data_IF_176496743819
#
_entry.id   IF_176496743819
#
_cell.length_a   1.000
_cell.length_b   1.000
_cell.length_c   1.000
_cell.angle_alpha   90.00
_cell.angle_beta   90.00
_cell.angle_gamma   90.00
#
_symmetry.space_group_name_H-M   'P 1'
#
loop_
_entity.id
_entity.type
_entity.pdbx_description
1 polymer ?
#
# COMPACT_ATOMS: atom_id res chain seq x y z
N UNK A 1 -5.40 1.05 -12.60
CA UNK A 1 -6.30 0.40 -13.90
C UNK A 1 -4.62 0.30 -14.37
N UNK A 2 -4.48 -1.20 -14.95
CA UNK A 2 -3.44 -2.21 -15.47
C UNK A 2 -3.67 -1.80 -17.03
N UNK A 3 -3.14 -1.24 -17.83
CA UNK A 3 -2.93 -1.21 -18.62
C UNK A 3 -3.90 -0.56 -19.75
N UNK A 4 -4.06 -0.32 -20.94
CA UNK A 4 -5.39 0.29 -21.71
C UNK A 4 -6.51 -0.25 -22.57
N UNK A 5 -6.25 -2.16 -22.32
CA UNK A 5 -6.57 -2.92 -22.99
C UNK A 5 -8.76 -2.86 -22.19
N UNK A 6 -9.52 -2.37 -23.07
CA UNK A 6 -10.55 -2.78 -22.69
C UNK A 6 -11.28 -4.36 -22.37
N UNK A 7 -11.83 -4.38 -21.73
CA UNK A 7 -13.01 -5.76 -21.48
C UNK A 7 -14.34 -5.19 -21.46
N UNK A 8 -15.49 -6.17 -21.43
CA UNK A 8 -16.29 -6.03 -21.59
C UNK A 8 -17.17 -7.30 -21.03
N UNK A 9 -18.23 -7.42 -20.32
CA UNK A 9 -18.54 -8.05 -20.09
C UNK A 9 -20.63 -8.27 -19.93
N UNK A 10 -21.14 -8.71 -20.30
CA UNK A 10 -23.13 -8.61 -19.82
C UNK A 10 -23.08 -8.91 -18.60
N UNK A 11 -23.02 -9.04 -17.72
CA UNK A 11 -22.86 -9.02 -16.74
C UNK A 11 -23.00 -7.96 -15.36
N UNK A 12 -24.00 -7.89 -14.73
CA UNK A 12 -24.10 -6.75 -13.68
C UNK A 12 -23.32 -6.88 -12.41
N UNK A 13 -22.61 -7.93 -11.98
CA UNK A 13 -21.86 -8.29 -11.35
C UNK A 13 -20.59 -7.62 -11.77
N UNK A 14 -20.17 -8.05 -13.08
CA UNK A 14 -19.05 -7.54 -13.30
C UNK A 14 -19.10 -5.89 -13.42
N UNK A 15 -20.22 -5.23 -13.91
CA UNK A 15 -20.02 -3.54 -13.37
C UNK A 15 -20.12 -3.72 -11.76
N UNK A 16 -20.82 -3.49 -10.80
CA UNK A 16 -20.91 -4.03 -9.37
C UNK A 16 -19.30 -3.87 -9.12
N UNK A 17 -18.76 -4.95 -9.54
CA UNK A 17 -17.13 -5.32 -8.47
C UNK A 17 -16.72 -4.40 -9.31
N UNK A 18 -16.47 -3.54 -10.74
CA UNK A 18 -15.39 -2.28 -11.26
C UNK A 18 -16.16 -1.12 -10.37
N UNK A 19 -17.03 -1.16 -10.43
CA UNK A 19 -17.63 -0.04 -9.64
C UNK A 19 -16.77 -0.01 -7.95
N UNK A 20 -17.25 -0.96 -7.38
CA UNK A 20 -16.33 -1.12 -6.12
C UNK A 20 -14.67 -0.89 -5.91
N UNK A 21 -13.79 -1.21 -6.76
CA UNK A 21 -12.34 -1.56 -7.05
C UNK A 21 -12.16 0.13 -7.83
N UNK A 22 -13.06 0.88 -8.55
CA UNK A 22 -12.60 2.27 -8.81
C UNK A 22 -13.14 3.36 -7.99
N UNK A 23 -13.90 2.96 -7.40
CA UNK A 23 -14.22 3.35 -6.02
C UNK A 23 -12.87 3.42 -4.47
N UNK A 24 -12.38 2.29 -4.31
CA UNK A 24 -11.45 1.80 -3.77
C UNK A 24 -10.34 2.54 -4.61
N UNK A 25 -9.95 2.57 -5.63
CA UNK A 25 -8.49 3.45 -6.16
C UNK A 25 -9.20 5.26 -6.14
N UNK A 26 -10.15 5.41 -5.98
CA UNK A 26 -10.20 6.72 -5.55
C UNK A 26 -10.10 7.27 -4.28
N UNK A 27 -10.40 6.27 -3.10
CA UNK A 27 -10.13 6.49 -2.16
C UNK A 27 -8.13 6.63 -1.36
N UNK A 28 -7.84 5.76 -2.56
CA UNK A 28 -6.12 5.20 -2.53
C UNK A 28 -5.83 6.86 -3.04
N UNK A 29 -6.27 7.41 -4.29
CA UNK A 29 -5.51 8.35 -4.74
C UNK A 29 -6.33 9.79 -3.69
N UNK A 30 -7.24 9.68 -3.42
CA UNK A 30 -7.94 10.77 -2.34
C UNK A 30 -6.68 11.04 -0.99
N UNK A 31 -6.19 9.82 -0.70
CA UNK A 31 -5.11 9.50 0.48
C UNK A 31 -3.97 10.13 -0.41
N UNK A 32 -3.84 9.51 -0.94
CA UNK A 32 -2.70 10.17 -2.31
C UNK A 32 -2.83 11.46 -2.65
N UNK A 33 -3.58 12.21 -2.64
CA UNK A 33 -3.55 13.63 -2.94
C UNK A 33 -2.94 14.59 -1.64
N UNK A 34 -3.79 13.95 -0.28
CA UNK A 34 -3.67 14.68 0.93
C UNK A 34 -2.16 14.97 1.65
N UNK A 35 -1.83 13.49 1.46
CA UNK A 35 -0.60 13.63 2.30
C UNK A 35 0.52 13.61 1.41
N UNK A 36 0.60 13.98 0.14
CA UNK A 36 1.40 14.71 -0.74
C UNK A 36 1.71 16.12 -0.49
N UNK A 37 0.92 17.20 0.61
CA UNK A 37 0.25 18.34 0.58
C UNK A 37 2.22 18.62 2.00
N UNK A 38 2.16 20.05 1.38
CA UNK A 38 3.60 20.74 2.29
C UNK A 38 3.56 20.75 3.65
N UNK A 39 2.18 21.22 4.18
CA UNK A 39 1.69 20.53 5.66
C UNK A 39 0.23 19.82 5.98
N UNK A 40 0.62 18.53 6.30
CA UNK A 40 -0.47 17.25 6.76
C UNK A 40 -1.04 18.00 8.18
N UNK A 41 -2.18 18.33 8.27
CA UNK A 41 -2.43 18.68 9.69
C UNK A 41 -3.09 16.86 10.51
N UNK A 42 -3.13 17.59 11.49
CA UNK A 42 -3.88 15.90 12.24
C UNK A 42 -5.36 15.56 11.59
N UNK A 43 -6.15 16.52 11.30
CA UNK A 43 -7.38 16.03 10.76
C UNK A 43 -7.53 15.48 9.02
N UNK A 44 -6.31 16.40 8.17
CA UNK A 44 -5.85 15.58 7.35
C UNK A 44 -5.32 14.26 7.50
N UNK A 45 -4.27 13.84 8.16
CA UNK A 45 -3.39 12.44 8.51
C UNK A 45 -4.72 11.44 8.93
N UNK A 46 -5.36 11.87 9.47
CA UNK A 46 -6.68 10.92 9.97
C UNK A 46 -7.64 10.69 9.00
N UNK A 47 -7.88 11.72 8.03
CA UNK A 47 -8.62 11.64 6.50
C UNK A 47 -7.76 10.86 5.34
N UNK A 48 -6.48 10.32 5.40
CA UNK A 48 -5.66 9.63 4.68
C UNK A 48 -5.82 8.56 5.61
N UNK A 49 -5.48 8.03 6.33
CA UNK A 49 -5.86 7.20 7.39
C UNK A 49 -7.41 6.15 7.02
N UNK A 50 -8.38 6.62 7.18
CA UNK A 50 -9.86 6.36 6.89
C UNK A 50 -9.61 6.33 5.25
N UNK A 51 -9.32 6.86 4.61
CA UNK A 51 -9.58 6.77 2.99
C UNK A 51 -8.63 5.64 2.48
N UNK A 52 -7.53 5.20 3.12
CA UNK A 52 -6.66 3.77 2.21
C UNK A 52 -7.72 2.60 3.20
N UNK A 53 -8.36 2.78 4.70
CA UNK A 53 -9.06 1.87 5.28
C UNK A 53 -10.26 1.59 4.77
N UNK A 54 -10.99 2.24 4.23
CA UNK A 54 -11.82 2.74 3.57
C UNK A 54 -11.99 1.73 2.05
N UNK A 55 -10.84 2.47 1.26
CA UNK A 55 -10.63 1.24 0.14
C UNK A 55 -10.06 0.24 -0.05
N UNK A 56 -9.22 -0.46 1.13
CA UNK A 56 -9.05 -1.63 1.61
C UNK A 56 -10.36 -2.54 1.65
N UNK A 57 -11.61 -1.91 2.40
CA UNK A 57 -12.53 -2.53 2.88
C UNK A 57 -13.65 -3.15 1.63
N UNK A 58 -13.75 -2.20 0.65
CA UNK A 58 -13.95 -1.90 -0.42
C UNK A 58 -13.40 -2.86 -1.70
N UNK A 59 -12.30 -2.98 -1.52
CA UNK A 59 -11.51 -4.20 -2.74
C UNK A 59 -11.80 -5.66 -1.87
N UNK A 60 -11.78 -5.73 -0.51
CA UNK A 60 -11.82 -6.66 0.59
C UNK A 60 -13.46 -7.74 0.19
N UNK A 61 -14.37 -6.80 0.30
CA UNK A 61 -15.49 -7.03 0.43
C UNK A 61 -16.00 -7.15 -1.80
N UNK A 62 -15.42 -6.88 -2.62
CA UNK A 62 -15.22 -7.40 -3.47
C UNK A 62 -15.43 -8.48 -4.24
N UNK A 63 -13.99 -8.53 -3.55
CA UNK A 63 -12.79 -9.67 -3.86
C UNK A 63 -13.90 -11.14 -3.13
N UNK A 64 -14.39 -11.03 -1.46
CA UNK A 64 -14.77 -11.95 -0.78
C UNK A 64 -16.53 -12.61 -1.24
N UNK A 65 -17.22 -11.45 -1.71
CA UNK A 65 -18.45 -11.46 -2.08
C UNK A 65 -18.82 -12.05 -3.21
N UNK A 66 -18.26 -11.24 -4.64
CA UNK A 66 -18.47 -10.81 -5.83
C UNK A 66 -17.54 -11.66 -6.50
N UNK A 67 -16.62 -11.44 -6.51
CA UNK A 67 -15.40 -12.27 -7.40
C UNK A 67 -15.95 -13.76 -7.61
N UNK A 68 -16.43 -14.20 -6.80
CA UNK A 68 -17.02 -15.63 -7.50
C UNK A 68 -18.08 -15.75 -7.92
N UNK A 69 -18.70 -14.72 -7.94
CA UNK A 69 -20.34 -14.72 -8.59
C UNK A 69 -20.26 -14.51 -10.26
N UNK A 70 -19.03 -13.79 -10.84
CA UNK A 70 -19.28 -13.35 -11.95
C UNK A 70 -19.39 -14.61 -13.00
N UNK A 71 -19.90 -14.23 -13.76
CA UNK A 71 -20.40 -15.14 -15.35
C UNK A 71 -18.42 -16.18 -15.58
N UNK A 72 -17.82 -14.96 -15.98
CA UNK A 72 -16.94 -14.98 -16.60
C UNK A 72 -15.65 -15.06 -15.56
N UNK A 73 -13.90 -16.07 -15.51
CA UNK A 73 -13.64 -15.96 -14.76
C UNK A 73 -12.57 -14.75 -15.02
N UNK A 74 -12.27 -13.65 -13.99
CA UNK A 74 -11.62 -12.92 -14.21
C UNK A 74 -9.98 -13.07 -14.99
N UNK A 75 -9.93 -12.44 -15.76
CA UNK A 75 -9.09 -12.09 -17.24
C UNK A 75 -7.56 -12.39 -16.54
N UNK A 76 -6.70 -13.11 -16.67
CA UNK A 76 -5.16 -12.61 -16.18
C UNK A 76 -4.36 -11.51 -16.07
N UNK A 77 -3.94 -11.04 -15.44
CA UNK A 77 -3.67 -10.24 -14.65
C UNK A 77 -4.08 -8.02 -15.07
N UNK A 78 -5.50 -8.36 -14.89
CA UNK A 78 -6.86 -7.52 -14.97
C UNK A 78 -6.71 -7.31 -13.48
N UNK A 79 -7.44 -6.15 -12.95
CA UNK A 79 -7.68 -5.69 -11.72
C UNK A 79 -8.73 -6.40 -11.08
N UNK A 80 -8.99 -7.50 -11.29
CA UNK A 80 -9.59 -8.58 -10.66
C UNK A 80 -9.37 -10.02 -10.59
N UNK A 81 -7.95 -10.08 -11.19
CA UNK A 81 -6.68 -11.24 -11.20
C UNK A 81 -6.42 -11.14 -9.43
N UNK A 82 -6.70 -12.51 -8.85
CA UNK A 82 -6.81 -12.57 -7.57
C UNK A 82 -5.19 -12.44 -6.68
N UNK A 83 -3.96 -12.27 -7.67
CA UNK A 83 -2.78 -11.57 -7.03
C UNK A 83 -2.82 -9.96 -7.25
N UNK A 84 -3.45 -9.29 -8.14
CA UNK A 84 -3.48 -7.93 -8.08
C UNK A 84 -4.29 -7.46 -7.31
N UNK A 85 -5.52 -7.96 -6.49
CA UNK A 85 -6.07 -7.57 -5.78
C UNK A 85 -5.16 -7.69 -4.28
N UNK A 86 -4.49 -8.97 -4.41
CA UNK A 86 -3.56 -9.13 -3.28
C UNK A 86 -3.08 -8.17 -2.80
N UNK A 87 -2.35 -7.82 -4.00
CA UNK A 87 -1.29 -6.19 -3.96
C UNK A 87 -2.07 -5.28 -3.23
N UNK A 88 -2.82 -4.17 -4.46
CA UNK A 88 -3.82 -3.36 -4.18
C UNK A 88 -4.24 -3.87 -2.51
N UNK A 89 -4.64 -4.94 -1.80
CA UNK A 89 -5.64 -4.76 -0.50
C UNK A 89 -4.24 -4.49 0.40
N UNK A 90 -2.89 -5.65 0.25
CA UNK A 90 -1.84 -5.42 1.26
C UNK A 90 -1.21 -4.08 1.06
N UNK A 91 -1.14 -3.09 -0.04
CA UNK A 91 -0.70 -1.79 0.08
C UNK A 91 -1.27 -1.25 0.50
N UNK A 92 -3.05 -0.61 0.39
CA UNK A 92 -3.78 -0.13 1.04
C UNK A 92 -3.79 -0.21 2.43
N UNK A 93 -3.28 -0.99 3.16
CA UNK A 93 -3.53 -1.87 4.76
C UNK A 93 -2.42 -1.08 5.39
N UNK A 94 -0.94 -1.67 4.52
CA UNK A 94 0.39 -1.00 4.66
C UNK A 94 0.43 0.51 4.87
N UNK A 95 0.05 1.37 3.75
CA UNK A 95 0.11 3.03 3.66
C UNK A 95 -0.93 3.46 4.45
N UNK A 96 -1.63 2.87 4.84
CA UNK A 96 -2.51 2.72 6.31
C UNK A 96 -2.18 2.89 7.64
N UNK A 97 -0.91 1.76 7.73
CA UNK A 97 -0.19 1.42 8.61
C UNK A 97 1.04 2.52 8.78
N UNK A 98 1.30 2.64 7.67
CA UNK A 98 2.81 4.15 8.06
C UNK A 98 2.03 5.20 8.68
N UNK A 99 0.36 5.43 8.60
CA UNK A 99 -0.10 6.73 9.55
C UNK A 99 -0.01 6.26 10.85
N UNK A 100 -0.64 5.02 11.39
CA UNK A 100 -0.39 4.68 12.21
C UNK A 100 1.07 4.91 13.37
N UNK A 101 1.96 4.30 12.23
CA UNK A 101 3.50 4.28 13.05
C UNK A 101 3.90 5.92 12.97
N UNK A 102 3.93 6.92 12.13
CA UNK A 102 4.15 8.04 12.21
C UNK A 102 3.44 8.53 13.30
N UNK A 103 2.12 7.95 13.54
CA UNK A 103 1.35 8.58 15.03
C UNK A 103 2.01 8.40 16.49
N UNK A 104 2.03 6.71 16.20
CA UNK A 104 2.99 6.34 17.28
C UNK A 104 4.17 6.75 17.69
N UNK A 105 4.93 7.54 16.95
CA UNK A 105 6.17 7.74 17.16
C UNK A 105 5.97 9.25 17.43
N UNK A 106 4.97 10.03 17.02
CA UNK A 106 4.81 11.46 17.27
C UNK A 106 4.58 11.65 18.76
N UNK A 107 3.87 10.62 19.45
CA UNK A 107 3.05 10.17 20.68
C UNK A 107 3.80 9.61 21.11
N UNK A 108 5.51 9.33 21.44
CA UNK A 108 6.63 8.23 21.69
C UNK A 108 6.09 7.39 22.64
N UNK A 109 5.37 6.61 21.55
CA UNK A 109 4.98 5.14 22.29
C UNK A 109 6.16 4.07 22.57
N UNK A 110 5.88 2.86 23.16
CA UNK A 110 7.54 2.13 23.80
C UNK A 110 8.11 1.70 22.17
N UNK A 111 9.63 1.69 22.21
CA UNK A 111 9.94 1.14 20.65
C UNK A 111 9.88 -0.35 20.43
N UNK A 112 9.75 -1.08 21.26
CA UNK A 112 8.63 -2.51 20.71
C UNK A 112 7.68 -2.13 20.33
N UNK A 113 6.37 -1.11 20.66
CA UNK A 113 5.30 -1.31 19.93
C UNK A 113 5.37 -0.64 18.77
N UNK A 114 6.68 0.47 18.30
CA UNK A 114 6.48 0.90 16.58
C UNK A 114 7.29 0.12 15.94
N UNK A 115 8.68 -0.86 16.59
CA UNK A 115 9.37 -2.07 15.96
C UNK A 115 8.06 -3.02 15.25
N UNK A 116 7.05 -3.48 16.31
CA UNK A 116 6.51 -4.69 15.73
C UNK A 116 5.36 -3.93 14.56
N UNK A 117 4.99 -2.37 14.70
CA UNK A 117 3.66 -2.17 13.92
C UNK A 117 4.71 -2.16 12.23
N UNK A 118 5.82 -1.62 12.29
CA UNK A 118 6.58 -1.76 10.98
C UNK A 118 7.06 -2.86 10.61
N UNK A 119 7.41 -3.62 11.39
CA UNK A 119 7.16 -5.49 11.00
C UNK A 119 6.45 -5.64 10.16
N UNK A 120 4.89 -5.68 10.92
CA UNK A 120 3.82 -5.94 10.08
C UNK A 120 3.79 -5.04 8.80
N UNK A 121 4.42 -3.86 8.88
CA UNK A 121 3.83 -2.63 7.65
C UNK A 121 4.84 -3.81 6.70
N UNK A 122 6.17 -4.00 7.02
CA UNK A 122 7.13 -4.24 5.79
C UNK A 122 6.56 -5.60 5.63
N UNK A 123 5.88 -6.70 6.31
CA UNK A 123 5.32 -7.63 5.75
C UNK A 123 4.23 -7.86 4.73
N UNK A 124 3.52 -6.92 5.21
CA UNK A 124 2.49 -6.63 4.42
C UNK A 124 2.86 -6.02 2.70
N UNK A 125 3.96 -5.56 2.74
CA UNK A 125 4.42 -4.80 1.45
C UNK A 125 5.32 -5.72 0.72
N UNK A 126 6.22 -6.93 1.43
CA UNK A 126 6.78 -8.09 0.67
C UNK A 126 5.32 -8.93 0.37
N UNK A 127 4.33 -9.22 1.02
CA UNK A 127 3.24 -10.10 0.71
C UNK A 127 2.75 -9.29 -0.55
N UNK A 128 2.39 -8.24 -0.56
CA UNK A 128 1.91 -7.28 -1.82
C UNK A 128 2.99 -7.68 -3.16
N UNK A 129 4.17 -6.99 -2.78
CA UNK A 129 5.28 -7.67 -3.83
C UNK A 129 5.75 -8.83 -4.32
N UNK A 130 5.27 -9.94 -3.43
CA UNK A 130 5.46 -11.22 -3.94
C UNK A 130 4.02 -11.84 -5.16
N UNK A 131 2.84 -11.27 -4.22
CA UNK A 131 1.75 -11.99 -4.99
C UNK A 131 1.79 -11.44 -6.77
N UNK A 132 2.56 -10.07 -6.93
CA UNK A 132 2.53 -9.70 -8.28
C UNK A 132 3.88 -10.33 -8.99
N UNK A 133 4.96 -10.99 -8.24
CA UNK A 133 6.12 -10.85 -8.79
C UNK A 133 6.51 -11.63 -10.11
N UNK A 134 5.36 -12.76 -9.95
CA UNK A 134 5.40 -13.92 -11.24
C UNK A 134 4.43 -13.07 -12.56
N UNK A 135 4.14 -11.33 -12.31
CA UNK A 135 3.15 -10.98 -13.63
C UNK A 135 4.27 -10.45 -14.16
N UNK A 136 3.96 -10.06 -15.09
CA UNK A 136 4.39 -9.41 -16.41
C UNK A 136 5.61 -7.99 -15.95
N UNK A 137 6.76 -8.31 -16.08
CA UNK A 137 7.84 -7.40 -15.69
C UNK A 137 7.69 -6.01 -16.40
N UNK A 138 7.28 -5.84 -17.53
CA UNK A 138 6.52 -4.78 -18.31
C UNK A 138 5.75 -3.97 -17.50
N UNK A 139 3.98 -4.53 -17.25
CA UNK A 139 3.17 -4.05 -16.47
C UNK A 139 3.62 -3.66 -15.21
N UNK A 140 4.25 -4.92 -14.49
CA UNK A 140 4.22 -5.15 -13.02
C UNK A 140 5.49 -4.49 -12.04
N UNK A 141 6.49 -4.52 -13.19
CA UNK A 141 8.07 -4.30 -12.76
C UNK A 141 7.68 -2.85 -11.55
N UNK A 142 7.22 -1.97 -12.63
CA UNK A 142 7.33 -0.70 -11.40
C UNK A 142 6.82 -0.46 -10.18
N UNK A 143 5.36 -1.33 -10.22
CA UNK A 143 4.63 -1.69 -8.85
C UNK A 143 5.40 -2.00 -8.01
N UNK A 144 6.21 -3.25 -8.47
CA UNK A 144 7.08 -4.51 -7.16
C UNK A 144 8.01 -3.57 -7.19
N UNK A 145 8.63 -2.49 -7.75
CA UNK A 145 9.82 -1.71 -6.87
C UNK A 145 9.47 -0.98 -6.43
N UNK A 146 8.20 -0.20 -6.25
CA UNK A 146 7.80 0.48 -4.81
C UNK A 146 7.60 -0.46 -3.70
N UNK A 147 6.36 -1.80 -3.84
CA UNK A 147 6.48 -2.21 -2.57
C UNK A 147 7.92 -3.26 -2.12
N UNK A 148 8.48 -3.31 -2.76
CA UNK A 148 9.90 -3.71 -2.28
C UNK A 148 10.85 -2.84 -1.58
N UNK A 149 10.83 -1.64 -2.31
CA UNK A 149 11.37 -0.76 -1.09
C UNK A 149 10.96 -0.37 -0.19
N UNK A 150 9.65 0.06 0.01
CA UNK A 150 8.46 0.27 1.15
C UNK A 150 8.66 -1.37 2.12
N UNK A 151 8.96 -2.42 1.74
CA UNK A 151 9.34 -3.40 2.61
C UNK A 151 10.12 -3.32 3.41
N UNK A 152 11.82 -2.50 2.65
CA UNK A 152 12.71 -3.10 2.64
C UNK A 152 13.12 -1.39 3.86
N UNK A 153 12.42 -0.80 3.69
CA UNK A 153 12.40 0.71 4.25
C UNK A 153 11.68 0.11 5.93
N UNK A 154 10.52 -0.26 5.73
CA UNK A 154 10.33 -0.61 6.80
C UNK A 154 10.80 -1.43 8.07
N UNK A 155 11.09 -2.49 7.39
CA UNK A 155 12.43 -3.64 7.82
C UNK A 155 13.12 -2.94 8.76
N UNK A 156 13.82 -1.87 8.02
CA UNK A 156 14.67 -1.39 8.28
C UNK A 156 14.42 -0.56 9.88
N UNK A 157 12.90 0.33 9.66
CA UNK A 157 12.20 1.00 10.77
C UNK A 157 11.77 0.00 11.85
N UNK A 158 11.76 -1.16 11.87
CA UNK A 158 11.77 -2.23 12.70
C UNK A 158 12.71 -2.85 13.59
N UNK A 159 13.93 -2.93 13.03
CA UNK A 159 15.38 -3.38 13.63
C UNK A 159 15.59 -2.14 14.11
N UNK A 160 15.05 -0.44 13.53
CA UNK A 160 16.53 0.20 14.52
C UNK A 160 15.06 0.79 15.94
N UNK A 161 14.12 0.29 16.13
CA UNK A 161 13.37 0.53 16.88
C UNK A 161 13.59 -0.79 17.78
N UNK A 162 13.74 -1.89 17.54
CA UNK A 162 13.91 -2.94 18.06
C UNK A 162 14.89 -2.85 19.03
N UNK A 163 16.42 -2.30 18.51
CA UNK A 163 17.43 -2.04 18.77
C UNK A 163 17.50 -0.65 20.27
N UNK A 164 16.55 0.08 19.91
CA UNK A 164 16.49 0.30 21.25
C UNK A 164 15.47 0.15 21.88
N UNK A 165 14.73 -0.54 21.73
CA UNK A 165 14.07 -1.36 22.63
C UNK A 165 15.10 -2.57 23.43
N UNK A 166 15.50 -3.27 22.81
CA UNK A 166 16.66 -4.14 23.28
C UNK A 166 18.16 -3.28 24.35
N UNK A 167 18.17 -2.07 24.00
CA UNK A 167 18.89 -1.08 24.89
C UNK A 167 18.74 -0.74 26.26
N UNK A 168 17.01 -0.44 26.17
CA UNK A 168 16.22 -0.47 27.05
C UNK A 168 16.38 -1.26 27.95
N UNK A 169 16.75 -2.49 27.91
CA UNK A 169 16.37 -3.69 28.25
C UNK A 169 17.76 -3.74 29.25
N UNK A 170 18.58 -3.41 28.85
CA UNK A 170 20.26 -3.56 28.77
C UNK A 170 20.68 -4.68 28.23
N UNK A 171 20.10 -4.96 26.84
CA UNK A 171 20.52 -6.14 26.07
C UNK A 171 21.41 -5.48 24.60
N UNK A 172 22.75 -5.00 25.35
CA UNK A 172 23.24 -3.72 24.28
C UNK A 172 23.76 -4.34 23.10
N UNK A 173 24.66 -5.49 23.20
CA UNK A 173 25.21 -6.59 22.44
C UNK A 173 24.15 -6.79 21.25
N UNK A 174 22.87 -7.26 21.58
CA UNK A 174 22.02 -7.41 20.63
C UNK A 174 21.01 -6.44 19.61
N UNK A 175 21.43 -4.96 20.80
CA UNK A 175 20.98 -4.24 20.33
C UNK A 175 21.72 -3.24 19.03
N UNK A 176 23.10 -3.33 19.12
CA UNK A 176 24.02 -3.05 18.22
C UNK A 176 24.23 -4.32 17.23
N UNK A 177 23.24 -5.22 16.87
CA UNK A 177 23.29 -6.02 15.75
C UNK A 177 21.87 -5.64 15.41
N UNK A 178 21.20 -5.66 15.84
CA UNK A 178 19.76 -4.89 15.37
C UNK A 178 20.22 -3.87 14.21
N UNK A 179 20.78 -3.13 14.65
CA UNK A 179 20.88 -1.56 14.19
C UNK A 179 21.55 -1.40 13.38
N UNK A 180 23.00 -2.96 13.10
CA UNK A 180 24.03 -3.42 11.61
C UNK A 180 22.53 -3.88 11.52
N UNK A 181 21.64 -4.61 10.99
CA UNK A 181 20.73 -4.87 10.49
C UNK A 181 19.73 -3.99 9.74
N UNK A 182 19.48 -2.73 10.75
CA UNK A 182 18.34 -1.75 10.31
C UNK A 182 19.28 -1.37 9.00
N UNK A 183 20.66 -1.20 9.23
CA UNK A 183 21.31 -0.24 8.32
C UNK A 183 21.62 -0.74 6.97
N UNK A 184 21.50 -2.17 6.94
CA UNK A 184 21.97 -2.87 5.79
C UNK A 184 20.31 -2.51 5.00
N UNK A 185 19.29 -2.70 6.05
CA UNK A 185 17.77 -3.00 4.90
C UNK A 185 17.66 -1.44 4.73
N UNK A 186 18.28 -0.51 5.49
CA UNK A 186 18.31 0.59 4.56
C UNK A 186 19.42 0.57 3.16
N UNK A 187 20.33 0.84 2.96
CA UNK A 187 21.18 0.60 1.96
C UNK A 187 20.25 -0.31 1.02
N UNK A 188 19.92 -1.30 1.31
CA UNK A 188 18.92 -1.98 0.58
C UNK A 188 17.53 -1.17 0.34
N UNK A 189 17.08 -0.73 0.63
CA UNK A 189 16.08 0.12 0.16
C UNK A 189 16.70 1.29 -0.73
N UNK A 190 17.58 1.86 -0.81
CA UNK A 190 18.66 2.72 -1.14
C UNK A 190 18.80 2.13 -2.92
N UNK A 191 18.92 1.21 -2.64
CA UNK A 191 19.13 -0.07 -4.06
C UNK A 191 17.95 -0.20 -4.77
N UNK A 192 17.35 -0.26 -4.01
CA UNK A 192 15.20 -0.50 -5.09
C UNK A 192 15.10 0.62 -5.40
N UNK A 193 15.48 1.92 -4.50
CA UNK A 193 14.88 3.58 -5.03
C UNK A 193 15.55 3.84 -6.52
N UNK A 194 16.71 3.50 -6.51
CA UNK A 194 17.64 3.75 -7.35
C UNK A 194 16.57 2.57 -9.22
N UNK A 195 16.57 1.42 -8.45
CA UNK A 195 15.95 0.23 -9.46
C UNK A 195 14.32 0.92 -9.87
N UNK A 196 13.89 1.43 -9.38
CA UNK A 196 12.54 2.09 -9.21
C UNK A 196 12.56 3.00 -10.18
N UNK A 197 13.60 4.08 -9.95
CA UNK A 197 13.85 5.21 -10.94
C UNK A 197 14.08 4.79 -12.36
N UNK A 198 14.62 3.68 -12.73
CA UNK A 198 14.58 3.23 -14.05
C UNK A 198 13.97 2.63 -14.48
N UNK A 199 13.16 1.90 -13.53
CA UNK A 199 12.12 1.21 -14.28
C UNK A 199 10.59 1.78 -14.70
N UNK A 200 10.64 1.30 -16.35
CA UNK A 200 9.41 2.16 -16.63
C UNK A 200 8.14 0.99 -16.33
N UNK A 201 7.24 1.46 -16.58
CA UNK A 201 5.45 1.23 -15.65
C UNK A 201 4.42 2.40 -15.62
N UNK A 202 3.24 2.04 -15.20
CA UNK A 202 2.16 2.61 -15.00
C UNK A 202 2.17 3.61 -13.76
N UNK A 203 1.88 4.75 -13.73
CA UNK A 203 1.77 5.46 -13.10
C UNK A 203 2.94 6.52 -12.95
N UNK A 204 3.30 7.73 -12.03
CA UNK A 204 3.99 8.85 -11.81
C UNK A 204 5.20 8.34 -11.35
N UNK A 205 6.56 8.53 -12.12
CA UNK A 205 7.83 8.50 -11.36
C UNK A 205 8.00 9.34 -10.24
N UNK A 206 7.93 8.99 -9.05
CA UNK A 206 8.45 9.15 -8.21
C UNK A 206 10.01 9.22 -7.44
N UNK A 207 10.03 10.01 -6.98
CA UNK A 207 11.97 10.07 -6.20
C UNK A 207 11.76 10.06 -4.72
N UNK A 208 11.54 8.55 -4.08
CA UNK A 208 11.51 8.37 -2.63
C UNK A 208 12.77 9.09 -2.06
N UNK A 209 13.90 8.85 -2.85
CA UNK A 209 15.12 9.18 -2.65
C UNK A 209 15.13 10.31 -1.70
N UNK A 210 14.35 11.49 -2.01
CA UNK A 210 14.24 12.99 -1.85
C UNK A 210 13.22 13.16 -1.05
N UNK A 211 12.53 11.97 -0.57
CA UNK A 211 11.40 12.33 -0.05
C UNK A 211 11.75 12.22 1.92
N UNK A 212 11.48 13.57 2.63
CA UNK A 212 12.23 13.62 3.89
C UNK A 212 11.84 12.59 4.38
N UNK A 213 11.22 11.33 4.43
CA UNK A 213 11.15 10.15 5.45
C UNK A 213 12.08 9.38 5.54
N UNK A 214 12.69 9.15 3.68
CA UNK A 214 13.50 8.41 3.26
C UNK A 214 14.70 8.68 3.81
N UNK A 215 15.09 10.49 3.94
CA UNK A 215 16.57 11.19 4.20
C UNK A 215 16.65 11.02 6.15
N UNK A 216 15.34 11.17 6.91
CA UNK A 216 15.78 10.98 7.92
C UNK A 216 16.09 9.79 8.68
N UNK A 217 15.62 8.66 8.28
CA UNK A 217 15.95 7.45 8.48
C UNK A 217 17.36 6.93 8.91
N UNK A 218 18.23 7.54 7.74
CA UNK A 218 19.25 6.94 7.64
C UNK A 218 20.32 7.63 8.98
N UNK A 219 19.61 9.45 9.47
CA UNK A 219 20.98 9.81 10.48
C UNK A 219 20.08 8.99 11.87
N UNK A 220 19.10 8.99 11.87
CA UNK A 220 18.36 8.05 13.36
C UNK A 220 19.24 6.95 13.55
N UNK A 221 19.52 6.16 12.46
CA UNK A 221 19.99 4.52 12.36
C UNK A 221 21.48 4.44 12.54
N UNK A 222 22.40 5.13 12.34
CA UNK A 222 23.66 6.12 12.75
C UNK A 222 23.71 6.38 13.62
N UNK A 223 22.92 7.55 14.44
CA UNK A 223 23.13 8.09 15.95
C UNK A 223 22.80 6.93 16.71
N UNK A 224 21.59 6.30 16.56
CA UNK A 224 21.44 5.62 17.31
C UNK A 224 22.43 4.34 17.63
N UNK A 225 22.83 3.83 16.58
CA UNK A 225 24.31 2.66 16.45
C UNK A 225 25.29 3.21 17.38
N UNK A 226 26.14 4.11 17.11
CA UNK A 226 26.87 5.00 17.67
C UNK A 226 26.65 4.54 19.04
N UNK A 227 25.17 5.37 19.39
CA UNK A 227 25.26 5.32 20.99
C UNK A 227 25.17 3.97 21.59
N UNK A 228 24.53 2.87 21.03
CA UNK A 228 25.08 1.44 21.16
C UNK A 228 26.45 0.87 21.80
N UNK A 229 26.86 1.50 20.32
CA UNK A 229 28.56 1.33 20.51
C UNK A 229 29.10 1.65 21.60
N UNK A 230 29.29 3.16 21.67
CA UNK A 230 29.65 3.87 22.51
C UNK A 230 29.49 3.14 24.29
N UNK A 231 28.41 3.30 24.49
CA UNK A 231 27.72 1.97 25.84
C UNK A 231 28.11 0.79 25.75
N UNK A 232 27.77 -0.05 25.21
CA UNK A 232 28.47 -1.30 25.03
C UNK A 232 30.32 -1.02 25.37
N UNK A 233 31.04 -0.11 24.69
CA UNK A 233 32.19 -0.41 24.60
C UNK A 233 32.55 0.40 25.88
N UNK A 234 31.78 1.47 26.72
CA UNK A 234 32.24 1.60 28.08
C UNK A 234 31.59 1.11 29.45
N UNK A 235 30.35 0.17 29.19
CA UNK A 235 29.50 0.01 30.41
C UNK A 235 29.52 -1.28 30.12
N UNK A 236 28.61 -2.07 29.10
CA UNK A 236 28.18 -3.32 29.15
C UNK A 236 28.76 -4.08 28.46
N UNK A 237 30.15 -4.04 27.84
CA UNK A 237 31.45 -5.26 27.23
C UNK A 237 30.87 -6.39 26.75
N UNK A 238 29.16 -6.39 26.05
CA UNK A 238 28.67 -7.38 25.85
C UNK A 238 29.00 -7.63 24.62
N UNK A 239 29.07 -8.69 24.29
CA UNK A 239 29.12 -10.05 22.73
C UNK A 239 28.33 -9.45 22.30
N UNK A 240 28.63 -9.18 20.60
CA UNK A 240 27.81 -8.99 19.54
C UNK A 240 27.47 -10.21 19.09
N UNK A 241 26.20 -10.45 18.91
CA UNK A 241 25.62 -12.05 18.21
C UNK A 241 25.95 -11.60 16.39
N UNK A 242 26.11 -13.06 15.84
CA UNK A 242 26.14 -13.17 14.63
C UNK A 242 24.86 -12.74 13.91
N UNK A 243 23.69 -13.18 13.96
CA UNK A 243 22.38 -13.20 13.61
C UNK A 243 21.63 -12.04 14.37
N UNK A 244 20.96 -11.54 13.24
CA UNK A 244 20.02 -10.51 13.98
C UNK A 244 19.07 -11.12 14.50
N UNK A 245 18.65 -10.28 15.74
CA UNK A 245 17.76 -10.33 16.52
C UNK A 245 16.07 -10.52 15.88
N UNK A 246 15.62 -11.46 16.49
CA UNK A 246 14.07 -11.77 16.11
C UNK A 246 13.12 -10.68 16.13
N UNK A 247 12.34 -10.47 15.31
CA UNK A 247 11.61 -9.34 15.36
C UNK A 247 10.05 -10.14 15.91
N UNK A 248 9.76 -9.16 16.90
CA UNK A 248 7.95 -9.17 17.31
C UNK A 248 7.30 -9.41 15.94
N UNK A 249 6.68 -10.83 15.90
CA UNK A 249 5.70 -10.83 15.06
C UNK A 249 4.35 -10.21 15.07
N UNK A 250 4.08 -9.43 16.28
CA UNK A 250 2.36 -9.21 16.18
C UNK A 250 2.54 -7.90 17.07
N UNK A 251 2.27 -6.77 16.68
CA UNK A 251 1.71 -5.62 17.46
C UNK A 251 0.82 -5.95 18.22
N UNK A 252 0.62 -5.37 19.76
CA UNK A 252 -0.49 -5.54 20.19
C UNK A 252 -2.19 -4.98 20.23
N UNK A 253 -1.34 -3.42 19.46
CA UNK A 253 -2.26 -2.32 19.54
C UNK A 253 -2.31 -1.93 17.85
N UNK A 254 -2.84 -1.13 17.75
CA UNK A 254 -2.49 -0.57 16.27
C UNK A 254 -2.57 -0.98 15.04
N UNK A 255 -2.99 -2.21 14.64
CA UNK A 255 -2.50 -2.91 13.24
C UNK A 255 -4.46 -2.31 12.69
N UNK A 256 -3.72 -2.14 11.82
CA UNK A 256 -4.53 -1.23 10.51
C UNK A 256 -5.45 -2.70 10.04
N UNK A 257 -6.74 -2.46 9.76
CA UNK A 257 -7.46 -3.65 9.38
C UNK A 257 -8.52 -2.72 8.26
N UNK A 258 -8.59 -3.14 6.97
CA UNK A 258 -9.91 -2.73 6.14
C UNK A 258 -10.91 -2.95 6.87
N UNK A 259 -11.85 -1.40 6.59
CA UNK A 259 -12.97 -1.16 7.33
C UNK A 259 -14.69 -2.16 7.00
N UNK A 260 -14.93 -2.79 7.80
CA UNK A 260 -16.23 -3.48 6.93
C UNK A 260 -17.32 -2.63 6.07
N UNK A 261 -17.50 -3.15 4.85
CA UNK A 261 -18.53 -2.49 4.10
C UNK A 261 -19.33 -3.41 3.51
N UNK A 262 -20.47 -3.10 3.36
CA UNK A 262 -21.72 -4.01 2.63
C UNK A 262 -22.41 -2.90 2.18
N UNK A 263 -22.82 -3.61 0.44
CA UNK A 263 -23.74 -2.73 -0.29
C UNK A 263 -25.29 -1.51 0.72
N UNK A 264 -25.55 -0.99 0.43
CA UNK A 264 -26.60 -0.27 0.27
C UNK A 264 -27.96 -1.05 -0.04
N UNK A 265 -29.40 -0.54 0.41
CA UNK A 265 -30.35 -1.57 0.62
C UNK A 265 -30.66 -1.48 -0.55
N UNK A 266 -31.79 -2.18 -1.36
CA UNK A 266 -32.06 -1.83 -2.71
C UNK A 266 -32.81 -0.28 -2.89
N UNK A 267 -33.10 -0.04 -3.81
CA UNK A 267 -33.63 1.70 -4.17
C UNK A 267 -35.15 1.25 -4.10
N UNK A 268 -35.78 1.90 -3.23
CA UNK A 268 -37.56 1.58 -3.40
C UNK A 268 -37.80 1.52 -4.49
N UNK A 269 -37.45 2.49 -5.76
CA UNK A 269 -37.72 2.41 -7.54
C UNK A 269 -37.64 1.42 -7.89
N UNK A 270 -37.15 -0.10 -7.41
CA UNK A 270 -36.88 -1.20 -7.67
C UNK A 270 -38.12 -2.11 -7.14
N UNK A 271 -39.50 -1.98 -7.77
CA UNK A 271 -40.57 -3.13 -7.42
C UNK A 271 -40.81 -4.09 -7.89
N UNK A 272 -42.07 -4.53 -7.80
CA UNK A 272 -42.59 -5.71 -8.73
C UNK A 272 -43.14 -5.19 -9.87
N UNK A 273 -43.64 -3.96 -9.84
CA UNK A 273 -44.08 -3.49 -10.96
C UNK A 273 -42.86 -2.94 -12.08
N UNK A 274 -42.10 -2.57 -11.26
CA UNK A 274 -41.20 -2.08 -12.58
C UNK A 274 -40.44 -3.01 -13.24
N UNK A 275 -40.13 -4.10 -11.91
CA UNK A 275 -39.56 -5.69 -12.60
C UNK A 275 -40.30 -5.75 -13.63
N UNK A 276 -41.79 -5.88 -14.04
CA UNK A 276 -42.88 -6.27 -14.24
C UNK A 276 -42.81 -5.81 -15.88
N UNK A 277 -41.77 -4.51 -16.04
CA UNK A 277 -42.52 -3.49 -17.07
C UNK A 277 -40.56 -3.78 -17.90
N UNK A 278 -39.99 -4.79 -17.82
CA UNK A 278 -38.39 -5.03 -18.58
C UNK A 278 -39.23 -6.52 -19.44
N UNK A 279 -39.57 -5.73 -20.52
CA UNK A 279 -39.83 -6.99 -21.59
C UNK A 279 -38.37 -7.90 -22.20
N UNK A 280 -38.35 -8.46 -21.98
CA UNK A 280 -36.57 -9.33 -22.23
C UNK A 280 -37.45 -9.72 -23.79
N UNK A 281 -38.75 -9.88 -23.99
CA UNK A 281 -38.79 -10.50 -25.98
C UNK A 281 -38.52 -9.22 -26.57
N UNK A 282 -38.76 -7.77 -26.51
CA UNK A 282 -38.51 -6.89 -26.99
C UNK A 282 -36.81 -6.28 -28.08
N UNK A 283 -36.47 -7.13 -26.93
CA UNK A 283 -34.98 -6.41 -26.92
C UNK A 283 -33.60 -7.24 -26.96
N UNK A 284 -33.36 -8.37 -27.59
CA UNK A 284 -32.85 -9.05 -27.73
C UNK A 284 -32.79 -9.82 -29.10
N UNK A 285 -31.94 -8.91 -30.47
CA UNK A 285 -31.80 -9.42 -31.21
C UNK A 285 -30.02 -9.68 -30.83
N UNK A 286 -29.59 -10.76 -31.07
CA UNK A 286 -28.30 -10.94 -30.17
C UNK A 286 -27.64 -10.70 -31.63
N UNK A 287 -27.71 -10.31 -33.04
CA UNK A 287 -26.63 -9.44 -33.49
C UNK A 287 -26.67 -8.26 -34.09
N UNK A 288 -27.35 -7.30 -33.50
CA UNK A 288 -27.23 -5.69 -33.98
C UNK A 288 -26.54 -5.48 -32.39
N UNK A 289 -26.29 -5.65 -31.59
CA UNK A 289 -24.96 -5.16 -30.32
C UNK A 289 -23.51 -5.50 -30.43
N UNK A 290 -23.75 -6.75 -31.18
CA UNK A 290 -21.90 -6.82 -31.29
C UNK A 290 -21.61 -6.41 -32.48
N UNK A 291 -22.77 -5.94 -33.88
CA UNK A 291 -22.05 -4.95 -35.16
C UNK A 291 -22.45 -3.42 -35.18
N UNK A 292 -22.78 -2.92 -33.74
CA UNK A 292 -23.16 -1.75 -33.52
C UNK A 292 -21.27 -0.86 -33.56
N UNK A 293 -21.12 0.25 -34.19
CA UNK A 293 -20.14 0.67 -34.63
C UNK A 293 -19.59 1.24 -33.37
N UNK A 294 -20.15 1.25 -32.20
CA UNK A 294 -20.00 1.89 -31.08
C UNK A 294 -19.67 0.81 -30.01
N UNK A 295 -20.09 -0.29 -30.58
CA UNK A 295 -19.01 -1.74 -29.84
C UNK A 295 -17.87 -2.28 -30.35
N UNK A 296 -17.86 -2.18 -31.54
CA UNK A 296 -16.76 -2.31 -32.41
C UNK A 296 -15.87 -0.63 -32.17
N UNK A 297 -15.90 0.39 -31.78
CA UNK A 297 -14.94 1.39 -30.95
C UNK A 297 -14.29 1.27 -29.66
N UNK A 298 -15.02 0.30 -29.07
CA UNK A 298 -14.54 -0.40 -27.64
C UNK A 298 -13.79 -1.28 -27.92
N UNK A 299 -13.67 -2.03 -28.93
CA UNK A 299 -12.43 -3.13 -29.03
C UNK A 299 -11.30 -2.49 -29.25
N UNK A 300 -10.87 -1.13 -28.70
CA UNK A 300 -9.40 -0.34 -29.22
C UNK A 300 -8.31 -0.51 -27.83
N UNK A 301 -7.37 -0.16 -27.47
CA UNK A 301 -6.89 0.64 -26.49
C UNK A 301 -7.67 1.47 -25.98
N UNK A 302 -7.83 1.71 -24.79
CA UNK A 302 -8.45 3.14 -23.91
C UNK A 302 -7.44 4.24 -24.05
N UNK A 303 -7.01 5.86 -24.03
CA UNK A 303 -6.39 6.11 -24.03
C UNK A 303 -5.85 6.56 -22.24
N UNK A 304 -4.92 6.39 -22.15
CA UNK A 304 -4.44 6.71 -21.02
C UNK A 304 -5.20 8.12 -19.89
N UNK A 305 -5.56 7.16 -18.86
CA UNK A 305 -6.39 8.60 -17.81
C UNK A 305 -5.55 9.65 -17.89
N UNK A 306 -5.61 10.86 -18.13
CA UNK A 306 -4.86 12.01 -18.02
C UNK A 306 -4.57 12.40 -16.52
N UNK A 307 -3.95 11.61 -15.72
CA UNK A 307 -4.12 12.08 -14.34
C UNK A 307 -3.68 13.60 -13.73
N UNK A 308 -3.70 14.03 -12.56
CA UNK A 308 -3.47 15.94 -12.54
C UNK A 308 -2.01 15.71 -11.87
N UNK A 309 -1.33 16.62 -12.35
CA UNK A 309 0.07 16.13 -11.41
C UNK A 309 0.04 16.62 -10.15
N UNK A 310 0.51 15.50 -9.14
CA UNK A 310 0.63 15.83 -7.79
C UNK A 310 2.08 16.41 -7.72
N UNK A 311 1.88 18.22 -7.19
CA UNK A 311 3.14 18.50 -7.11
C UNK A 311 3.91 18.43 -5.61
N UNK A 312 4.93 17.38 -5.75
CA UNK A 312 5.77 17.35 -4.35
C UNK A 312 6.60 18.23 -4.55
N UNK A 313 6.94 19.13 -3.37
CA UNK A 313 7.43 20.08 -3.45
C UNK A 313 8.97 19.35 -2.10
N UNK A 314 10.17 20.30 -2.41
CA UNK A 314 11.60 20.04 -1.58
C UNK A 314 11.44 20.75 -0.45
N UNK A 315 10.33 21.17 -0.09
CA UNK A 315 10.51 21.23 1.24
C UNK A 315 10.50 20.67 2.52
N UNK A 316 10.87 20.58 3.41
CA UNK A 316 11.13 19.81 4.62
C UNK A 316 9.72 20.06 5.51
N UNK A 317 9.40 19.17 5.95
CA UNK A 317 7.89 18.97 7.03
C UNK A 317 8.70 19.60 8.51
N UNK A 318 7.90 20.02 9.17
CA UNK A 318 8.53 20.35 10.73
C UNK A 318 8.27 19.04 11.43
N UNK A 319 7.42 17.96 11.26
CA UNK A 319 6.84 17.23 12.05
C UNK A 319 7.93 15.76 12.88
N UNK A 320 7.74 15.40 13.58
CA UNK A 320 8.76 14.72 14.25
C UNK A 320 9.23 13.36 13.81
N UNK A 321 7.90 12.93 12.85
CA UNK A 321 8.50 11.76 12.34
C UNK A 321 8.68 11.66 10.63
N UNK A 322 8.43 13.12 10.61
CA UNK A 322 8.87 13.15 8.90
C UNK A 322 8.43 12.71 7.78
N UNK A 323 7.19 12.24 7.97
CA UNK A 323 6.18 11.50 7.95
C UNK A 323 5.45 12.32 6.21
N UNK A 324 5.49 12.79 5.26
CA UNK A 324 4.71 13.05 4.61
C UNK A 324 4.29 11.52 3.86
N UNK A 325 3.16 11.15 3.90
CA UNK A 325 2.58 10.04 3.73
C UNK A 325 2.08 9.94 2.59
N UNK A 326 3.41 9.23 1.64
CA UNK A 326 3.33 8.60 0.33
C UNK A 326 4.79 9.14 -0.46
#
# INVERSE_FOLDING_TARGET
MLGTKAEGHYDAIYELVSVLQNTAFWYMKHASKIAAQEEVSMDEAKLVHRSLRRGAGLLKYAQDEWVNKLLESPAPMSDSDPRVHTAYLNQATAEAQEVTIARAIELKHNAGLISALSNETSRMFTTAADSIASLDEKIFGHWTQYLRLKAAFYASYAYNYSGQNLLNQDKCGDAIRALQEAKKKYEEAGQQCKEYSHTKGPGTQAKPEKHQFFRRLAPIVTRTLEKCERENGMIYHQKIPYDPPELEIKATYGLVAPDDYTLPPMAPLWTPVTYSAFDLTKNLSEDDSSKSKTAQKVEGDLPAVKETEVHHTSKDHKNDSGCSIM
#
